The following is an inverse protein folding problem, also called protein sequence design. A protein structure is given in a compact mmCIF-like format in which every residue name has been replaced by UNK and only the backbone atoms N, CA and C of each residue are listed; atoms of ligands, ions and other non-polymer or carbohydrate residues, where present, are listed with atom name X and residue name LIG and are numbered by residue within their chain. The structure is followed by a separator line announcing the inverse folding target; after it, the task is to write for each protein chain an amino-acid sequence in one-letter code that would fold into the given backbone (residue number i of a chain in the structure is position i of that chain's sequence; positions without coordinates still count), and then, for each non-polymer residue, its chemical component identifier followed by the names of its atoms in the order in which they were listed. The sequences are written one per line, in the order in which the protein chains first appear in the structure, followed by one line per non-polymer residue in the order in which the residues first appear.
data_IF_637211504214
#
_entry.id   IF_637211504214
#
_cell.length_a   1.000
_cell.length_b   1.000
_cell.length_c   1.000
_cell.angle_alpha   90.00
_cell.angle_beta   90.00
_cell.angle_gamma   90.00
#
_symmetry.space_group_name_H-M   'P 1'
#
loop_
_entity.id
_entity.type
_entity.pdbx_description
1 polymer ?
#
# COMPACT_ATOMS: atom_id res chain seq x y z
N UNK A 1 33.32 -20.55 33.36
CA UNK A 1 32.88 -21.12 32.04
C UNK A 1 31.70 -20.75 31.78
N UNK A 2 31.08 -19.66 31.19
CA UNK A 2 29.58 -19.44 31.05
C UNK A 2 29.26 -19.99 29.61
N UNK A 3 28.36 -21.02 29.11
CA UNK A 3 27.90 -21.68 28.27
C UNK A 3 26.75 -20.31 27.92
N UNK A 4 27.25 -19.61 26.76
CA UNK A 4 26.11 -18.87 26.21
C UNK A 4 25.02 -19.73 25.38
N UNK A 5 23.54 -19.12 25.56
CA UNK A 5 22.63 -20.14 25.74
C UNK A 5 22.24 -19.41 23.93
N UNK A 6 21.91 -21.14 23.51
CA UNK A 6 21.85 -21.42 22.02
C UNK A 6 20.73 -20.40 21.69
N UNK A 7 20.52 -19.41 20.41
CA UNK A 7 19.31 -18.93 20.01
C UNK A 7 18.07 -19.80 20.06
N UNK A 8 17.05 -19.89 20.36
CA UNK A 8 15.78 -20.93 20.10
C UNK A 8 15.78 -20.58 18.57
N UNK A 9 15.48 -21.57 17.99
CA UNK A 9 14.72 -22.00 16.70
C UNK A 9 12.99 -21.06 17.00
N UNK A 10 13.19 -20.18 15.70
CA UNK A 10 11.72 -19.61 15.55
C UNK A 10 11.03 -20.65 14.55
N UNK A 11 9.60 -21.04 15.05
CA UNK A 11 9.27 -22.08 14.81
C UNK A 11 8.23 -21.26 13.52
N UNK A 12 8.24 -22.20 12.42
CA UNK A 12 7.72 -21.61 10.82
C UNK A 12 6.18 -21.17 11.14
N UNK A 13 5.80 -20.05 10.29
CA UNK A 13 4.45 -19.62 10.37
C UNK A 13 3.44 -20.84 10.04
N UNK A 14 2.32 -20.79 10.51
CA UNK A 14 0.98 -21.54 10.14
C UNK A 14 0.83 -20.69 8.41
N UNK A 15 0.93 -19.30 8.92
CA UNK A 15 0.12 -18.40 7.29
C UNK A 15 1.20 -17.19 7.76
N UNK A 16 1.25 -16.70 6.10
CA UNK A 16 2.29 -15.26 5.42
C UNK A 16 1.06 -14.59 5.12
N UNK A 17 0.50 -13.49 5.73
CA UNK A 17 -0.25 -12.67 5.31
C UNK A 17 0.41 -11.42 4.47
N UNK A 18 0.03 -10.89 3.52
CA UNK A 18 0.48 -10.00 2.86
C UNK A 18 -0.58 -8.94 2.30
N UNK A 19 0.01 -7.54 2.77
CA UNK A 19 -1.27 -6.26 2.09
C UNK A 19 -0.79 -6.31 0.55
N UNK A 20 -1.67 -5.85 0.02
CA UNK A 20 -1.87 -6.24 -1.24
C UNK A 20 -1.21 -4.66 -2.06
N UNK A 21 -1.91 -3.21 -2.20
CA UNK A 21 -1.23 -2.62 -2.54
C UNK A 21 -0.42 -1.67 -2.53
N UNK A 22 0.73 -1.72 -3.16
CA UNK A 22 2.04 -1.48 -2.96
C UNK A 22 3.03 -2.34 -2.09
N UNK A 23 2.62 -3.75 -1.68
CA UNK A 23 3.42 -4.97 -1.33
C UNK A 23 3.60 -5.93 -2.72
N UNK A 24 2.22 -6.81 -3.00
CA UNK A 24 1.82 -7.85 -4.13
C UNK A 24 1.93 -6.69 -5.51
N UNK A 25 1.34 -5.71 -5.68
CA UNK A 25 1.12 -4.77 -6.39
C UNK A 25 1.66 -3.84 -6.41
N UNK A 26 1.59 -2.57 -7.71
CA UNK A 26 3.17 -2.11 -8.21
C UNK A 26 2.04 -0.85 -8.08
N UNK A 27 1.95 0.36 -8.04
CA UNK A 27 0.90 1.19 -7.89
C UNK A 27 1.37 1.94 -8.96
N UNK A 28 3.28 2.54 -8.76
CA UNK A 28 3.77 3.16 -9.76
C UNK A 28 3.82 2.53 -11.36
N UNK A 29 3.75 1.77 -11.32
CA UNK A 29 3.16 1.42 -12.56
C UNK A 29 2.02 1.63 -13.32
N UNK A 30 0.70 2.52 -12.87
CA UNK A 30 -0.38 3.35 -13.30
C UNK A 30 0.03 4.14 -14.10
N UNK A 31 1.08 4.95 -13.87
CA UNK A 31 1.78 6.56 -14.26
C UNK A 31 1.80 6.10 -15.94
N UNK A 32 2.38 4.86 -16.91
CA UNK A 32 2.29 4.57 -17.67
C UNK A 32 1.31 4.72 -18.63
N UNK A 33 -0.23 4.54 -17.39
CA UNK A 33 -1.81 4.38 -18.40
C UNK A 33 -1.89 6.24 -18.36
N UNK A 34 -1.88 6.80 -17.00
CA UNK A 34 -2.06 7.96 -16.87
C UNK A 34 -1.19 8.53 -18.04
N UNK A 35 0.01 8.90 -18.84
CA UNK A 35 0.93 9.23 -19.29
C UNK A 35 0.03 9.13 -20.86
N UNK A 36 -0.51 7.90 -21.25
CA UNK A 36 -1.25 7.54 -22.70
C UNK A 36 -2.72 8.20 -22.63
N UNK A 37 -2.83 8.70 -21.60
CA UNK A 37 -4.71 8.99 -21.88
C UNK A 37 -4.69 10.53 -21.46
N UNK A 38 -4.17 10.93 -20.26
CA UNK A 38 -4.58 12.29 -19.45
C UNK A 38 -3.56 13.39 -20.38
N UNK A 39 -3.00 12.93 -21.07
CA UNK A 39 -2.01 14.29 -21.65
C UNK A 39 -2.48 15.58 -22.04
N UNK A 40 -1.61 16.63 -21.59
CA UNK A 40 0.13 16.85 -21.20
C UNK A 40 -0.12 17.24 -19.46
N UNK A 41 -0.15 16.04 -18.65
CA UNK A 41 0.13 15.85 -17.56
C UNK A 41 1.20 15.41 -17.20
N UNK A 42 2.11 15.72 -15.45
CA UNK A 42 3.14 14.69 -15.46
C UNK A 42 2.24 13.49 -14.73
N UNK A 43 2.28 12.75 -15.47
CA UNK A 43 1.98 11.17 -15.02
C UNK A 43 2.61 10.60 -12.85
N UNK A 44 3.72 10.92 -13.51
CA UNK A 44 4.59 10.48 -12.19
C UNK A 44 3.44 10.93 -10.99
N UNK A 45 3.97 12.31 -10.56
CA UNK A 45 3.31 13.09 -9.41
C UNK A 45 2.18 12.96 -9.65
N UNK A 46 1.49 12.85 -10.47
CA UNK A 46 -0.26 12.89 -10.66
C UNK A 46 -0.68 11.40 -10.04
N UNK A 47 -0.11 10.32 -10.08
CA UNK A 47 -0.07 8.89 -9.72
C UNK A 47 0.29 8.89 -7.88
N UNK A 48 0.89 9.77 -7.45
CA UNK A 48 1.58 9.98 -6.20
C UNK A 48 0.73 10.71 -5.43
N UNK A 49 0.35 11.51 -6.30
CA UNK A 49 -0.68 12.56 -5.53
C UNK A 49 -2.46 12.09 -5.35
N UNK A 50 -2.60 11.20 -6.33
CA UNK A 50 -3.85 10.18 -6.29
C UNK A 50 -3.70 9.13 -4.73
N UNK A 51 -2.56 8.39 -5.22
CA UNK A 51 -2.55 7.26 -4.16
C UNK A 51 -2.36 7.49 -2.73
N UNK A 52 -1.36 8.91 -2.40
CA UNK A 52 -1.56 9.58 -1.11
C UNK A 52 -3.24 9.65 -0.83
N UNK A 53 -3.99 10.68 -1.64
CA UNK A 53 -5.47 10.94 -1.22
C UNK A 53 -5.99 9.84 -0.91
N UNK A 54 -5.91 8.94 -2.38
CA UNK A 54 -7.03 7.91 -1.70
C UNK A 54 -6.63 7.11 -0.48
N UNK A 55 -5.36 7.00 0.11
CA UNK A 55 -5.07 6.63 1.99
C UNK A 55 -5.40 7.60 2.66
N UNK A 56 -5.54 8.88 2.44
CA UNK A 56 -6.15 9.60 3.41
C UNK A 56 -7.17 9.61 3.46
N UNK A 57 -8.15 10.05 2.07
CA UNK A 57 -9.50 9.66 2.43
C UNK A 57 -10.01 8.52 2.87
N UNK A 58 -9.28 7.14 2.55
CA UNK A 58 -9.83 6.32 3.47
C UNK A 58 -9.32 6.45 5.48
N UNK A 59 -8.66 6.87 5.57
CA UNK A 59 -8.46 7.02 7.02
C UNK A 59 -9.37 8.45 7.34
N UNK A 60 -9.58 9.18 6.63
CA UNK A 60 -10.96 10.26 7.07
C UNK A 60 -12.18 10.05 6.80
N UNK A 61 -12.79 8.89 6.02
CA UNK A 61 -13.87 8.31 5.99
C UNK A 61 -13.90 7.46 7.35
N UNK A 62 -13.39 6.80 8.07
CA UNK A 62 -13.54 5.91 9.15
C UNK A 62 -13.17 6.32 10.16
N UNK A 63 -12.42 7.54 10.25
CA UNK A 63 -12.21 8.27 11.63
C UNK A 63 -13.62 9.46 11.90
N UNK A 64 -14.23 9.67 10.42
CA UNK A 64 -15.24 10.43 10.36
C UNK A 64 -17.06 9.37 10.71
N UNK A 65 -16.70 7.86 10.96
CA UNK A 65 -17.56 6.95 11.22
C UNK A 65 -18.25 6.72 9.79
N UNK A 66 -18.03 7.21 8.70
CA UNK A 66 -18.63 7.36 7.57
C UNK A 66 -17.75 6.33 6.32
N UNK A 67 -17.95 5.11 6.48
CA UNK A 67 -17.96 4.10 5.60
C UNK A 67 -18.06 4.30 4.23
N UNK A 68 -16.86 4.14 3.13
CA UNK A 68 -17.57 3.83 1.62
C UNK A 68 -16.00 2.70 1.29
N UNK A 69 -16.66 2.27 0.42
CA UNK A 69 -15.85 1.48 -0.29
C UNK A 69 -14.43 1.71 -1.02
N UNK A 70 -13.75 0.77 -0.96
CA UNK A 70 -12.19 1.82 -1.71
C UNK A 70 -12.17 1.89 -2.86
N UNK A 71 -13.34 1.60 -3.95
CA UNK A 71 -13.51 2.26 -5.04
C UNK A 71 -13.90 3.12 -4.95
N UNK A 72 -14.79 3.95 -3.87
CA UNK A 72 -15.58 5.10 -4.13
C UNK A 72 -14.15 6.34 -3.62
N UNK A 73 -12.96 5.83 -3.45
CA UNK A 73 -11.75 6.74 -2.50
C UNK A 73 -10.70 7.18 -3.76
#
# INVERSE_FOLDING_TARGET
MSTAARPQAIPAPEAIIFDLYGTLLDITALAGHVRAEVAPVDADAFVALWRRKQLEYSWLHTLMDRYVDLWQV
#
